data_IF_156533598385
#
_entry.id   IF_156533598385
#
_cell.length_a   1.000
_cell.length_b   1.000
_cell.length_c   1.000
_cell.angle_alpha   90.00
_cell.angle_beta   90.00
_cell.angle_gamma   90.00
#
_symmetry.space_group_name_H-M   'P 1'
#
loop_
_entity.id
_entity.type
_entity.pdbx_description
1 polymer ?
#
# COMPACT_ATOMS: atom_id res chain seq x y z
N UNK A 1 -7.38 24.84 -11.32
CA UNK A 1 -6.49 23.73 -11.27
C UNK A 1 -6.87 22.66 -9.98
N UNK A 2 -7.68 21.78 -10.53
CA UNK A 2 -8.33 20.77 -9.86
C UNK A 2 -8.45 19.39 -10.77
N UNK A 3 -7.08 18.66 -10.51
CA UNK A 3 -6.91 17.51 -11.08
C UNK A 3 -6.36 16.85 -9.47
N UNK A 4 -7.22 15.53 -9.29
CA UNK A 4 -6.67 14.26 -9.11
C UNK A 4 -7.74 13.89 -8.44
N UNK A 5 -8.56 13.23 -9.12
CA UNK A 5 -9.57 11.91 -8.62
C UNK A 5 -9.24 10.50 -9.82
N UNK A 6 -7.91 10.20 -9.64
CA UNK A 6 -7.60 9.10 -10.60
C UNK A 6 -7.37 7.70 -9.22
N UNK A 7 -8.57 7.27 -9.97
CA UNK A 7 -9.32 5.90 -9.18
C UNK A 7 -8.45 5.42 -10.15
N UNK A 8 -6.94 4.37 -9.88
CA UNK A 8 -6.54 3.60 -10.74
C UNK A 8 -6.94 2.47 -10.98
N UNK A 9 -7.48 2.02 -12.19
CA UNK A 9 -8.15 1.11 -12.51
C UNK A 9 -7.42 -0.09 -12.53
N UNK A 10 -7.84 -1.19 -12.21
CA UNK A 10 -6.70 -2.21 -11.99
C UNK A 10 -6.21 -2.50 -13.43
N UNK A 11 -4.73 -2.22 -13.73
CA UNK A 11 -4.22 -2.27 -14.82
C UNK A 11 -4.56 -3.43 -15.45
N UNK A 12 -4.57 -3.92 -16.56
CA UNK A 12 -5.02 -5.30 -17.14
C UNK A 12 -3.75 -5.29 -18.03
N UNK A 13 -3.14 -6.52 -17.53
CA UNK A 13 -2.06 -6.89 -18.24
C UNK A 13 -2.16 -8.22 -19.14
N UNK A 14 -1.36 -8.17 -20.20
CA UNK A 14 -1.26 -9.42 -21.15
C UNK A 14 -0.46 -10.23 -20.81
N UNK A 15 -0.74 -11.12 -21.12
CA UNK A 15 0.03 -12.07 -20.52
C UNK A 15 1.76 -12.48 -20.74
N UNK A 16 2.39 -11.57 -21.73
CA UNK A 16 3.84 -10.90 -21.72
C UNK A 16 4.19 -9.92 -20.68
N UNK A 17 3.30 -9.37 -20.57
CA UNK A 17 3.48 -8.05 -19.04
C UNK A 17 3.69 -8.84 -17.70
N UNK A 18 2.62 -9.52 -17.51
CA UNK A 18 2.70 -10.30 -16.28
C UNK A 18 4.12 -11.42 -16.64
N UNK A 19 4.45 -11.95 -17.21
CA UNK A 19 5.31 -13.18 -17.18
C UNK A 19 6.83 -12.02 -16.70
N UNK A 20 6.57 -10.58 -17.61
CA UNK A 20 7.87 -9.86 -17.14
C UNK A 20 8.01 -9.50 -16.08
N UNK A 21 6.33 -9.29 -15.24
CA UNK A 21 6.51 -8.54 -14.07
C UNK A 21 6.33 -9.60 -13.07
N UNK A 22 5.86 -10.69 -13.07
CA UNK A 22 6.74 -11.60 -12.10
C UNK A 22 8.08 -12.34 -12.24
N UNK A 23 8.76 -12.28 -13.53
CA UNK A 23 10.23 -12.20 -13.48
C UNK A 23 10.84 -11.46 -12.67
N UNK A 24 10.54 -10.18 -12.60
CA UNK A 24 11.03 -8.92 -11.80
C UNK A 24 10.68 -8.89 -10.53
N UNK A 25 9.55 -9.35 -10.12
CA UNK A 25 9.59 -9.50 -8.82
C UNK A 25 10.38 -10.70 -8.16
N UNK A 26 10.22 -12.18 -9.14
CA UNK A 26 10.90 -12.74 -8.32
C UNK A 26 12.85 -12.67 -8.22
N UNK A 27 13.44 -11.68 -8.78
CA UNK A 27 14.91 -11.32 -8.87
C UNK A 27 14.75 -10.63 -8.06
N UNK A 28 13.89 -9.85 -7.59
CA UNK A 28 13.97 -8.57 -6.57
C UNK A 28 13.68 -9.62 -5.15
N UNK A 29 12.80 -10.64 -4.60
CA UNK A 29 12.87 -11.38 -3.86
C UNK A 29 14.47 -12.07 -3.68
N UNK A 30 15.40 -12.71 -4.93
CA UNK A 30 16.07 -13.34 -4.48
C UNK A 30 17.45 -12.63 -4.24
N UNK A 31 17.20 -11.50 -4.55
CA UNK A 31 18.20 -10.31 -4.10
C UNK A 31 18.12 -9.47 -2.49
N UNK A 32 16.96 -10.08 -2.27
CA UNK A 32 16.44 -9.32 -1.18
C UNK A 32 15.85 -8.20 -1.15
N UNK A 33 16.01 -7.57 -2.09
CA UNK A 33 15.74 -5.88 -2.40
C UNK A 33 13.95 -5.48 -1.72
N UNK A 34 13.19 -6.79 -2.21
CA UNK A 34 11.69 -6.77 -1.99
C UNK A 34 11.92 -6.67 -0.24
N UNK A 35 12.28 -7.31 0.51
CA UNK A 35 12.43 -7.50 1.58
C UNK A 35 12.77 -6.12 1.99
N UNK A 36 14.31 -5.41 1.92
CA UNK A 36 14.46 -3.74 1.95
C UNK A 36 13.28 -2.52 1.51
N UNK A 37 12.80 -2.77 0.64
CA UNK A 37 11.66 -2.22 0.00
C UNK A 37 10.58 -2.19 0.58
N UNK A 38 9.94 -3.56 1.08
CA UNK A 38 8.77 -3.51 2.06
C UNK A 38 9.29 -2.91 3.51
N UNK A 39 10.59 -2.46 4.12
CA UNK A 39 10.90 -2.22 5.68
C UNK A 39 11.16 -0.70 5.43
N UNK A 40 11.32 -0.20 4.19
CA UNK A 40 11.65 1.17 4.05
C UNK A 40 10.26 1.64 3.55
N UNK A 41 9.34 0.84 3.06
CA UNK A 41 7.88 1.33 2.51
C UNK A 41 7.12 1.62 4.37
N UNK A 42 7.50 0.47 4.98
CA UNK A 42 6.95 0.62 6.34
C UNK A 42 7.42 1.44 7.34
N UNK A 43 8.79 1.65 7.54
CA UNK A 43 9.34 2.58 8.05
C UNK A 43 8.85 4.13 7.86
N UNK A 44 8.91 4.61 6.45
CA UNK A 44 8.23 5.81 6.37
C UNK A 44 6.63 5.59 6.38
N UNK A 45 5.97 5.21 6.76
CA UNK A 45 4.59 4.73 7.22
C UNK A 45 4.15 5.07 8.62
N UNK A 46 5.30 4.51 9.13
CA UNK A 46 4.89 4.21 10.73
C UNK A 46 5.80 5.09 11.40
N UNK A 47 6.98 5.21 11.18
CA UNK A 47 8.18 5.76 12.17
C UNK A 47 8.60 6.95 11.17
N UNK A 48 7.97 7.48 9.93
CA UNK A 48 8.60 9.11 9.91
C UNK A 48 7.19 9.99 9.65
N UNK A 49 7.69 11.34 9.80
CA UNK A 49 6.91 12.26 9.90
C UNK A 49 5.44 12.31 8.92
N UNK A 50 5.95 12.35 7.51
CA UNK A 50 4.85 11.97 6.13
C UNK A 50 4.29 10.87 6.32
N UNK A 51 4.37 10.06 7.09
CA UNK A 51 3.40 9.01 7.51
C UNK A 51 2.24 9.04 8.70
N UNK A 52 2.44 10.09 9.44
CA UNK A 52 1.91 10.49 10.69
C UNK A 52 -0.05 10.54 10.26
N UNK A 53 -0.19 11.26 9.78
CA UNK A 53 -1.34 11.87 8.97
C UNK A 53 -2.12 10.66 8.24
N UNK A 54 -1.37 9.89 7.67
CA UNK A 54 -1.83 9.05 7.16
C UNK A 54 -2.22 7.51 8.31
N UNK A 55 -1.25 7.15 8.93
CA UNK A 55 -1.47 6.21 10.05
C UNK A 55 -2.54 6.43 11.00
N UNK A 56 -2.92 7.64 11.36
CA UNK A 56 -4.01 8.45 12.24
C UNK A 56 -5.55 8.22 11.19
N UNK A 57 -5.50 8.64 9.85
CA UNK A 57 -6.03 8.16 9.20
C UNK A 57 -6.90 6.49 9.54
N UNK A 58 -5.60 6.08 9.23
CA UNK A 58 -6.35 4.19 9.45
C UNK A 58 -6.80 3.81 11.08
N UNK A 59 -6.01 4.64 12.00
CA UNK A 59 -6.56 4.38 13.71
C UNK A 59 -7.77 4.94 13.25
N UNK A 60 -8.15 6.32 12.86
CA UNK A 60 -9.89 6.71 13.00
C UNK A 60 -10.75 6.00 12.49
N UNK A 61 -10.63 5.34 10.77
CA UNK A 61 -11.39 4.55 9.99
C UNK A 61 -11.20 2.92 11.23
N UNK A 62 -10.39 2.62 11.66
CA UNK A 62 -10.67 1.73 12.91
C UNK A 62 -11.68 2.01 13.46
N UNK A 63 -11.36 2.74 14.38
CA UNK A 63 -12.36 3.14 15.51
C UNK A 63 -13.75 3.90 14.91
N UNK A 64 -13.75 4.32 13.36
CA UNK A 64 -14.87 4.31 13.14
C UNK A 64 -15.78 2.87 12.44
N UNK A 65 -15.25 1.80 11.96
CA UNK A 65 -15.54 1.07 12.07
C UNK A 65 -15.63 -0.10 12.95
N UNK A 66 -15.24 -0.02 14.09
CA UNK A 66 -15.54 -0.87 15.28
C UNK A 66 -17.11 -0.13 15.89
N UNK A 67 -17.12 1.37 16.15
CA UNK A 67 -18.35 1.54 16.47
C UNK A 67 -19.66 1.90 15.50
N UNK A 68 -19.49 1.37 13.84
CA UNK A 68 -20.65 1.53 13.73
C UNK A 68 -20.85 -0.41 13.52
N UNK A 69 -19.97 -0.80 13.85
CA UNK A 69 -19.96 -2.56 14.24
C UNK A 69 -20.97 -3.07 15.64
N UNK A 70 -20.97 -2.25 16.51
CA UNK A 70 -21.40 -1.88 17.61
C UNK A 70 -22.61 -1.37 17.45
N UNK A 71 -22.82 -0.66 16.67
CA UNK A 71 -24.62 -0.33 16.40
C UNK A 71 -24.88 0.59 17.49
N UNK A 72 -24.25 1.54 18.25
CA UNK A 72 -23.67 2.57 19.27
C UNK A 72 -24.35 1.74 20.50
N UNK A 73 -24.10 0.33 20.80
CA UNK A 73 -24.10 -0.25 22.16
C UNK A 73 -22.49 -0.68 22.73
N UNK A 74 -22.84 -1.00 23.76
CA UNK A 74 -21.15 -1.35 24.40
C UNK A 74 -21.26 -3.36 23.94
N UNK A 75 -21.91 -3.62 23.24
CA UNK A 75 -21.77 -5.06 22.78
C UNK A 75 -21.15 -5.09 21.49
N UNK A 76 -19.76 -5.69 21.53
CA UNK A 76 -19.22 -5.86 20.11
C UNK A 76 -20.29 -6.56 19.41
N UNK A 77 -21.27 -7.03 18.59
CA UNK A 77 -21.16 -7.83 17.71
C UNK A 77 -19.88 -7.93 16.55
N UNK A 78 -19.29 -9.52 17.03
CA UNK A 78 -18.07 -10.07 16.53
C UNK A 78 -18.34 -9.39 14.86
N UNK A 79 -17.25 -8.23 15.05
CA UNK A 79 -16.67 -8.14 13.40
C UNK A 79 -15.60 -8.57 13.12
N UNK A 80 -15.68 -9.70 12.05
CA UNK A 80 -14.70 -10.26 11.80
C UNK A 80 -13.45 -9.29 11.45
N UNK A 81 -11.68 -9.96 11.64
CA UNK A 81 -10.91 -9.39 10.93
C UNK A 81 -11.14 -8.84 9.41
N UNK A 82 -11.60 -10.12 8.49
CA UNK A 82 -11.81 -9.14 7.37
C UNK A 82 -12.46 -8.70 7.18
N UNK A 83 -13.81 -8.05 7.73
CA UNK A 83 -14.70 -7.22 7.48
C UNK A 83 -14.14 -6.06 7.99
N UNK A 84 -13.54 -5.74 9.13
CA UNK A 84 -12.47 -4.54 9.80
C UNK A 84 -11.52 -4.41 8.64
N UNK A 85 -10.71 -4.75 7.53
CA UNK A 85 -9.89 -5.06 6.71
C UNK A 85 -10.67 -4.58 5.68
N UNK A 86 -11.69 -4.75 5.10
CA UNK A 86 -12.31 -4.13 4.03
C UNK A 86 -12.51 -2.75 4.71
N UNK A 87 -13.10 -2.19 5.87
CA UNK A 87 -14.27 -1.54 6.26
C UNK A 87 -12.68 -0.53 5.96
N UNK A 88 -12.00 -0.75 6.67
CA UNK A 88 -10.28 0.26 6.76
C UNK A 88 -9.86 0.69 5.39
N UNK A 89 -9.52 -0.37 4.38
CA UNK A 89 -9.52 -0.04 3.05
C UNK A 89 -10.12 0.76 2.13
N UNK A 90 -11.57 0.90 2.27
CA UNK A 90 -12.58 1.30 1.69
C UNK A 90 -12.98 3.16 2.14
N UNK A 91 -12.43 3.23 3.36
CA UNK A 91 -12.33 4.56 4.04
C UNK A 91 -10.85 5.18 3.40
N UNK A 92 -9.39 4.59 3.59
CA UNK A 92 -8.30 5.14 3.37
C UNK A 92 -8.20 5.82 2.22
N UNK A 93 -7.72 7.07 2.19
CA UNK A 93 -7.63 7.84 1.51
C UNK A 93 -5.88 7.67 0.21
N UNK A 94 -5.57 6.01 0.41
CA UNK A 94 -4.36 5.95 -0.33
C UNK A 94 -3.32 6.47 0.72
N UNK A 95 -2.09 5.51 -0.17
CA UNK A 95 -0.80 6.05 0.27
C UNK A 95 0.09 7.34 0.37
N UNK A 96 0.57 8.07 1.50
CA UNK A 96 0.84 9.41 0.81
C UNK A 96 1.59 9.74 -0.59
N UNK A 97 1.54 10.09 -1.47
CA UNK A 97 2.33 10.54 -3.03
C UNK A 97 3.85 10.56 -3.15
N UNK A 98 4.12 11.01 -1.88
CA UNK A 98 5.63 10.99 -2.01
C UNK A 98 6.59 9.66 -1.57
N UNK A 99 5.64 8.77 -0.84
CA UNK A 99 5.76 7.67 -0.23
C UNK A 99 5.86 6.56 -1.41
N UNK A 100 4.52 6.81 -2.46
CA UNK A 100 4.28 5.81 -3.39
C UNK A 100 5.35 6.26 -4.71
N UNK A 101 5.77 7.48 -4.81
CA UNK A 101 6.63 8.16 -6.03
C UNK A 101 8.41 7.82 -5.18
N UNK A 102 8.44 7.74 -4.36
CA UNK A 102 9.95 7.08 -3.87
C UNK A 102 9.92 5.65 -4.31
N UNK A 103 8.87 4.56 -3.68
CA UNK A 103 9.04 3.46 -3.68
C UNK A 103 9.03 3.27 -5.00
N UNK A 104 8.38 3.99 -6.10
CA UNK A 104 8.67 3.70 -7.87
C UNK A 104 10.09 3.80 -7.87
N UNK A 105 10.14 5.24 -7.51
CA UNK A 105 11.54 5.39 -8.10
C UNK A 105 12.78 4.63 -7.83
N UNK A 106 12.79 4.03 -6.88
CA UNK A 106 13.60 2.77 -6.05
C UNK A 106 13.83 1.39 -6.84
N UNK A 107 12.35 0.98 -7.39
CA UNK A 107 11.69 -0.12 -7.95
C UNK A 107 12.68 -0.04 -9.21
N UNK A 108 12.57 1.20 -10.19
CA UNK A 108 12.86 1.63 -11.37
C UNK A 108 14.59 1.17 -11.59
N UNK A 109 14.84 2.53 -10.13
CA UNK A 109 16.40 1.79 -10.24
C UNK A 109 17.11 0.77 -10.50
N UNK A 110 16.31 -0.11 -9.63
CA UNK A 110 16.70 -1.23 -9.00
C UNK A 110 16.95 -2.46 -10.32
N UNK A 111 15.77 -1.89 -11.03
CA UNK A 111 15.65 -2.83 -12.47
C UNK A 111 17.07 -1.60 -13.45
N UNK A 112 16.96 -0.68 -13.49
CA UNK A 112 17.99 0.06 -14.73
C UNK A 112 19.66 -0.65 -14.01
N UNK A 113 19.83 -0.83 -12.97
CA UNK A 113 20.37 -0.84 -12.15
C UNK A 113 21.24 -2.54 -12.52
N UNK A 114 20.17 -3.44 -12.60
CA UNK A 114 20.53 -4.89 -13.17
C UNK A 114 20.65 -4.96 -14.76
N UNK A 115 19.33 -4.37 -15.63
CA UNK A 115 19.92 -4.13 -16.66
C UNK A 115 21.29 -4.08 -17.55
N UNK A 116 21.31 -3.31 -16.30
CA UNK A 116 23.05 -2.70 -16.91
C UNK A 116 24.13 -3.86 -16.78
N UNK A 117 24.03 -4.76 -16.02
CA UNK A 117 24.77 -6.06 -15.53
C UNK A 117 24.76 -7.30 -16.28
N UNK A 118 24.63 -7.30 -17.72
CA UNK A 118 23.81 -7.95 -18.32
C UNK A 118 24.73 -7.58 -19.58
#
# INVERSE_FOLDING_TARGET
MTELNKKSKPVKLTPTERKERNAMLQKLQDSGDFDRLKKSVYARLVLHPDGEAWMEGIREQTRSALQRSNGGTESIEELTLDELSAAIVAGSSGIPAAIEEDCLSRIKNLYRARDQRR
#
